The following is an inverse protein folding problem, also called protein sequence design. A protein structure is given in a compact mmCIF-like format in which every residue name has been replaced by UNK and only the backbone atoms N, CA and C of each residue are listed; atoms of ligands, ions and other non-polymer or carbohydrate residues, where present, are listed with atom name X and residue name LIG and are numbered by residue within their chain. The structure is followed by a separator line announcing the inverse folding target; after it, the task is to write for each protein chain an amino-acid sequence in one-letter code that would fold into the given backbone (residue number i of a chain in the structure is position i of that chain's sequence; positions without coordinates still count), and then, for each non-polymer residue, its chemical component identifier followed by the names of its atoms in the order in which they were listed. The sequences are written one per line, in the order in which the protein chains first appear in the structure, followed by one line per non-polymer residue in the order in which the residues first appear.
data_IF_821890117916
#
_entry.id   IF_821890117916
#
_cell.length_a   1.000
_cell.length_b   1.000
_cell.length_c   1.000
_cell.angle_alpha   90.00
_cell.angle_beta   90.00
_cell.angle_gamma   90.00
#
_symmetry.space_group_name_H-M   'P 1'
#
loop_
_entity.id
_entity.type
_entity.pdbx_description
1 polymer ?
#
# COMPACT_ATOMS: atom_id res chain seq x y z
N UNK A 1 15.63 9.93 17.48
CA UNK A 1 14.53 10.17 16.76
C UNK A 1 13.53 8.94 15.90
N UNK A 2 12.41 8.60 16.67
CA UNK A 2 11.66 7.79 15.97
C UNK A 2 12.37 7.18 15.10
N UNK A 3 11.75 5.60 15.18
CA UNK A 3 11.89 5.10 13.33
C UNK A 3 10.34 4.59 13.26
N UNK A 4 10.26 5.04 11.69
CA UNK A 4 9.19 4.47 11.46
C UNK A 4 9.51 3.59 9.90
N UNK A 5 8.93 2.58 10.16
CA UNK A 5 9.07 1.52 8.96
C UNK A 5 7.38 1.76 8.38
N UNK A 6 7.68 2.05 7.02
CA UNK A 6 6.37 2.28 5.64
C UNK A 6 6.56 0.96 5.58
N UNK A 7 5.87 -0.07 5.64
CA UNK A 7 5.77 -1.56 4.98
C UNK A 7 4.86 -1.76 4.23
N UNK A 8 5.40 -2.34 2.65
CA UNK A 8 4.16 -3.31 1.64
C UNK A 8 3.81 -4.32 1.85
N UNK A 9 2.64 -4.87 2.26
CA UNK A 9 2.00 -6.12 2.72
C UNK A 9 1.64 -7.01 1.78
N UNK A 10 2.50 -6.69 0.28
CA UNK A 10 1.82 -7.29 -0.97
C UNK A 10 0.68 -7.42 -1.15
N UNK A 11 -0.03 -8.42 -1.84
CA UNK A 11 -1.86 -8.66 -2.18
C UNK A 11 -2.34 -8.81 -0.74
N UNK A 12 -1.82 -9.11 0.10
CA UNK A 12 -2.65 -9.44 1.49
C UNK A 12 -2.42 -10.98 2.28
N UNK A 13 -1.96 -11.62 1.49
CA UNK A 13 -1.54 -12.73 2.11
C UNK A 13 0.00 -13.03 2.90
N UNK A 14 -0.21 -13.52 3.90
CA UNK A 14 0.95 -13.46 5.19
C UNK A 14 2.63 -14.21 4.29
N UNK A 15 2.20 -15.34 3.09
CA UNK A 15 3.34 -16.09 2.34
C UNK A 15 4.09 -15.12 1.23
N UNK A 16 3.09 -13.96 1.00
CA UNK A 16 3.56 -13.15 -0.46
C UNK A 16 3.91 -12.00 0.65
N UNK A 17 4.84 -11.67 2.09
CA UNK A 17 5.47 -10.85 2.62
C UNK A 17 6.52 -11.03 2.07
N UNK A 18 7.57 -10.20 1.45
CA UNK A 18 8.76 -9.98 1.23
C UNK A 18 9.53 -10.65 2.60
N UNK A 19 11.22 -11.17 2.38
CA UNK A 19 11.58 -11.29 3.96
C UNK A 19 11.76 -9.91 4.66
N UNK A 20 11.99 -9.01 4.27
CA UNK A 20 12.39 -7.83 5.20
C UNK A 20 10.98 -7.32 5.81
N UNK A 21 9.96 -7.14 5.04
CA UNK A 21 8.68 -7.06 5.21
C UNK A 21 8.28 -7.44 6.46
N UNK A 22 8.62 -8.83 6.57
CA UNK A 22 8.15 -9.84 7.64
C UNK A 22 9.24 -9.11 8.58
N UNK A 23 10.38 -9.05 8.55
CA UNK A 23 11.04 -8.37 9.56
C UNK A 23 10.76 -6.94 10.37
N UNK A 24 10.79 -6.63 9.33
CA UNK A 24 10.26 -5.04 10.15
C UNK A 24 8.61 -4.96 10.67
N UNK A 25 7.51 -5.82 10.20
CA UNK A 25 6.99 -6.01 11.19
C UNK A 25 7.06 -6.20 12.66
N UNK A 26 7.72 -7.77 12.35
CA UNK A 26 8.65 -8.29 13.73
C UNK A 26 9.19 -7.22 14.48
N UNK A 27 9.90 -6.53 13.87
CA UNK A 27 11.08 -5.33 14.77
C UNK A 27 9.65 -4.22 15.69
N UNK A 28 8.64 -4.24 14.49
CA UNK A 28 7.65 -2.42 15.54
C UNK A 28 6.91 -3.43 16.30
N UNK A 29 7.24 -2.11 17.58
CA UNK A 29 6.24 -2.48 18.78
C UNK A 29 4.82 -2.21 18.58
N UNK A 30 4.37 -1.12 17.72
CA UNK A 30 3.64 -0.14 17.47
C UNK A 30 3.41 -0.17 16.23
N UNK A 31 1.86 -0.80 15.30
CA UNK A 31 1.25 -0.99 13.78
C UNK A 31 0.36 -0.30 13.84
N UNK A 32 0.26 0.28 12.88
CA UNK A 32 -0.84 1.37 12.21
C UNK A 32 -1.03 0.69 10.85
N UNK A 33 -2.29 0.76 10.18
CA UNK A 33 -2.79 0.31 9.14
C UNK A 33 -4.47 0.49 9.17
N UNK A 34 -4.76 -0.33 7.59
CA UNK A 34 -6.07 -0.44 7.88
C UNK A 34 -6.61 -1.70 8.46
N UNK A 35 -7.94 -1.67 9.53
CA UNK A 35 -8.30 -2.86 10.44
C UNK A 35 -7.71 -4.04 10.07
N UNK A 36 -7.83 -4.47 8.84
CA UNK A 36 -8.03 -5.65 7.95
C UNK A 36 -6.30 -6.18 8.51
N UNK A 37 -5.64 -4.92 8.15
CA UNK A 37 -3.75 -5.27 7.94
C UNK A 37 -3.68 -5.32 9.60
N UNK A 38 -4.00 -4.24 10.52
CA UNK A 38 -3.46 -4.27 11.93
C UNK A 38 -4.26 -6.06 12.43
N UNK A 39 -5.11 -6.04 12.39
CA UNK A 39 -5.74 -7.14 12.84
C UNK A 39 -5.33 -8.74 12.31
N UNK A 40 -4.08 -8.52 11.36
CA UNK A 40 -3.56 -9.79 10.45
C UNK A 40 -2.58 -9.84 11.39
N UNK A 41 -1.43 -8.82 11.38
CA UNK A 41 -0.11 -8.57 11.55
C UNK A 41 -0.29 -8.29 13.12
N UNK A 42 -0.92 -7.67 13.79
CA UNK A 42 -0.73 -7.04 14.89
C UNK A 42 -0.55 -7.82 16.70
N UNK A 43 -0.78 -9.02 16.32
CA UNK A 43 -0.61 -9.72 17.18
C UNK A 43 0.80 -9.75 18.31
N UNK A 44 -0.11 -9.40 19.83
CA UNK A 44 1.30 -8.92 20.50
C UNK A 44 1.47 -7.53 20.58
N UNK A 45 1.24 -6.70 19.83
CA UNK A 45 1.67 -5.38 19.34
C UNK A 45 0.55 -4.02 19.49
N UNK A 46 0.90 -3.13 20.01
CA UNK A 46 0.37 -1.74 19.72
C UNK A 46 -0.34 -1.18 18.73
N UNK A 47 -1.77 -1.33 18.55
CA UNK A 47 -2.46 -1.35 17.07
C UNK A 47 -3.30 -0.04 17.04
N UNK A 48 -2.66 0.57 16.00
CA UNK A 48 -3.97 1.57 15.61
C UNK A 48 -4.35 1.46 13.90
N UNK A 49 -5.91 1.08 14.10
CA UNK A 49 -6.53 0.83 13.04
C UNK A 49 -6.70 2.00 11.51
N UNK A 50 -6.04 2.96 11.68
CA UNK A 50 -5.96 3.81 10.96
C UNK A 50 -5.22 4.01 9.89
N UNK A 51 -5.61 5.00 8.93
CA UNK A 51 -4.31 5.24 7.33
C UNK A 51 -4.44 6.91 7.12
N UNK A 52 -5.21 7.32 8.06
CA UNK A 52 -5.14 8.94 8.21
C UNK A 52 -4.34 9.33 8.82
N UNK A 53 -3.68 10.21 7.69
CA UNK A 53 -2.55 10.96 8.01
C UNK A 53 -2.36 12.18 9.12
N UNK A 54 -3.23 12.61 9.66
CA UNK A 54 -3.28 13.35 11.20
C UNK A 54 -3.26 12.41 12.32
N UNK A 55 -3.68 11.03 12.04
CA UNK A 55 -3.81 9.66 13.12
C UNK A 55 -2.76 9.19 13.16
N UNK A 56 -2.21 8.97 12.25
CA UNK A 56 -0.95 8.69 12.17
C UNK A 56 0.91 9.51 12.69
N UNK A 57 0.40 10.99 12.78
CA UNK A 57 0.99 12.29 12.85
C UNK A 57 1.09 11.57 14.66
N UNK A 58 -0.19 11.62 15.16
CA UNK A 58 -0.47 11.72 16.52
C UNK A 58 -0.30 10.36 17.05
N UNK A 59 0.14 9.04 16.65
CA UNK A 59 0.57 7.97 17.00
C UNK A 59 1.99 8.37 17.12
N UNK A 60 2.96 8.68 16.12
CA UNK A 60 4.18 8.98 15.59
C UNK A 60 4.62 10.28 17.00
N UNK A 61 3.97 11.28 17.23
CA UNK A 61 4.38 11.86 18.09
C UNK A 61 4.07 11.50 19.86
N UNK A 62 3.39 10.49 19.72
CA UNK A 62 2.88 10.32 21.00
C UNK A 62 3.99 8.26 21.63
N UNK A 63 4.52 8.02 20.89
CA UNK A 63 5.62 7.05 20.77
C UNK A 63 6.64 7.72 21.48
N UNK A 64 7.53 6.45 22.68
CA UNK A 64 8.64 6.45 23.13
C UNK A 64 9.87 6.80 21.83
N UNK A 65 10.71 7.31 21.40
CA UNK A 65 11.49 7.72 20.67
C UNK A 65 12.73 6.23 20.55
N UNK A 66 12.91 5.90 22.20
CA UNK A 66 14.00 5.39 22.63
C UNK A 66 13.71 3.81 22.63
N UNK A 67 12.13 3.39 22.72
CA UNK A 67 11.73 2.18 22.78
C UNK A 67 10.89 1.58 22.03
N UNK A 68 10.16 2.65 21.14
CA UNK A 68 9.34 2.24 20.18
C UNK A 68 9.55 2.40 18.63
N UNK A 69 9.08 1.47 18.01
CA UNK A 69 9.29 1.69 16.64
C UNK A 69 7.77 1.43 15.95
N UNK A 70 7.17 2.43 15.20
CA UNK A 70 5.96 2.44 14.53
C UNK A 70 6.23 1.71 13.11
N UNK A 71 5.47 0.94 13.49
CA UNK A 71 5.44 0.42 11.79
C UNK A 71 4.09 0.78 10.90
N UNK A 72 3.56 1.36 10.20
CA UNK A 72 3.00 1.51 8.89
C UNK A 72 2.74 0.78 8.07
N UNK A 73 1.43 -0.13 7.91
CA UNK A 73 1.20 -1.17 7.02
C UNK A 73 0.47 -0.44 6.04
N UNK A 74 1.10 -0.96 4.81
CA UNK A 74 0.25 -0.01 3.44
C UNK A 74 0.31 -1.37 2.52
N UNK A 75 -1.17 -1.59 1.47
CA UNK A 75 -1.34 -2.58 0.78
C UNK A 75 -0.39 -2.79 -0.40
N UNK A 76 0.17 -3.64 -0.54
CA UNK A 76 0.95 -3.75 -2.49
C UNK A 76 1.99 -3.24 -1.83
N UNK A 77 2.76 -2.45 -2.94
CA UNK A 77 4.18 -1.61 -3.14
C UNK A 77 3.88 -0.79 -2.69
N UNK A 78 5.08 -0.06 -1.51
CA UNK A 78 5.20 0.84 -1.09
C UNK A 78 5.17 2.19 -2.58
N UNK A 79 5.77 1.83 -3.32
CA UNK A 79 6.25 2.62 -4.67
C UNK A 79 4.85 2.51 -5.73
N UNK A 80 4.00 1.77 -5.57
CA UNK A 80 3.39 1.74 -6.13
C UNK A 80 1.65 2.18 -6.02
N UNK A 81 1.42 3.53 -6.16
CA UNK A 81 0.56 4.31 -6.07
C UNK A 81 0.14 3.96 -4.75
N UNK A 82 0.85 3.93 -3.59
CA UNK A 82 1.06 4.22 -2.03
C UNK A 82 0.87 5.33 -1.68
N UNK A 83 0.02 5.29 -0.40
CA UNK A 83 -0.18 6.49 0.71
C UNK A 83 1.27 6.38 1.44
N UNK A 84 2.63 5.56 1.29
CA UNK A 84 3.92 5.85 1.48
C UNK A 84 4.26 6.77 0.72
N UNK A 85 3.87 7.25 -0.18
CA UNK A 85 4.69 8.79 -0.77
C UNK A 85 4.33 9.80 0.28
N UNK A 86 3.19 9.92 0.78
CA UNK A 86 2.40 11.22 1.67
C UNK A 86 3.45 11.39 3.01
N UNK A 87 3.26 9.77 3.56
CA UNK A 87 3.93 9.75 4.77
C UNK A 87 4.93 10.39 5.53
N UNK A 88 5.85 9.97 4.77
CA UNK A 88 7.40 10.66 4.76
C UNK A 88 7.42 12.10 5.17
N UNK A 89 6.70 12.70 3.87
CA UNK A 89 6.57 14.53 4.20
C UNK A 89 6.01 14.92 5.26
N UNK A 90 5.13 13.87 5.78
CA UNK A 90 3.98 14.26 7.25
C UNK A 90 5.14 13.72 8.24
N UNK A 91 5.80 13.30 8.72
CA UNK A 91 6.51 12.67 9.68
C UNK A 91 8.26 13.45 9.99
N UNK A 92 8.47 14.92 9.26
CA UNK A 92 9.84 15.37 9.32
C UNK A 92 10.99 14.71 10.69
N UNK A 93 10.18 14.85 11.42
CA UNK A 93 11.08 14.55 12.50
C UNK A 93 10.69 13.29 12.76
N UNK A 94 11.09 12.40 11.78
CA UNK A 94 10.73 10.86 12.07
C UNK A 94 12.01 10.20 11.58
N UNK A 95 12.71 9.35 11.83
CA UNK A 95 14.07 8.13 10.50
C UNK A 95 12.72 7.37 9.88
N UNK A 96 12.26 7.56 8.78
CA UNK A 96 11.39 7.06 8.03
C UNK A 96 12.09 5.78 6.53
N UNK A 97 11.62 4.79 7.62
CA UNK A 97 12.49 3.41 6.36
C UNK A 97 11.14 3.23 5.35
N UNK A 98 11.63 2.91 4.07
CA UNK A 98 10.56 2.03 3.35
C UNK A 98 10.87 0.59 3.44
N UNK A 99 9.96 -0.57 2.95
CA UNK A 99 9.99 -1.71 2.78
C UNK A 99 9.10 -2.13 1.79
N UNK A 100 9.76 -2.88 0.56
CA UNK A 100 8.65 -3.11 -0.48
C UNK A 100 8.01 -4.53 -0.37
N UNK A 101 7.10 -4.26 -1.01
CA UNK A 101 5.71 -5.15 -0.71
C UNK A 101 5.59 -5.66 -2.45
N UNK A 102 5.10 -6.80 -2.75
CA UNK A 102 4.56 -7.21 -3.97
C UNK A 102 3.07 -6.62 -4.82
N UNK A 103 3.06 -5.55 -5.53
CA UNK A 103 2.42 -5.14 -5.89
C UNK A 103 1.01 -5.91 -6.31
N UNK A 104 -0.14 -5.09 -6.46
CA UNK A 104 -1.34 -6.07 -7.37
C UNK A 104 -0.92 -6.05 -8.79
N UNK A 105 0.02 -5.58 -8.95
CA UNK A 105 0.18 -5.21 -10.67
C UNK A 105 1.07 -6.34 -11.03
N UNK A 106 2.00 -7.02 -10.26
CA UNK A 106 3.03 -7.84 -10.81
C UNK A 106 2.52 -9.49 -10.01
N UNK A 107 1.73 -9.15 -9.07
CA UNK A 107 1.00 -10.60 -8.63
C UNK A 107 -0.29 -10.97 -9.27
N UNK A 108 -0.90 -10.14 -10.23
CA UNK A 108 -1.88 -10.24 -11.33
C UNK A 108 -1.54 -10.75 -12.45
N UNK A 109 -0.45 -9.81 -12.96
CA UNK A 109 0.24 -10.40 -14.21
C UNK A 109 0.89 -11.94 -14.19
N UNK A 110 1.65 -12.07 -13.24
CA UNK A 110 1.93 -13.74 -12.55
C UNK A 110 0.76 -14.63 -12.65
N UNK A 111 -0.10 -14.30 -12.51
CA UNK A 111 -1.43 -15.10 -12.15
C UNK A 111 -2.27 -15.48 -13.51
N UNK A 112 -2.03 -14.59 -14.46
CA UNK A 112 -2.41 -14.70 -15.93
C UNK A 112 -1.24 -15.22 -16.74
N UNK A 113 -0.27 -15.35 -16.01
CA UNK A 113 1.24 -15.65 -17.12
C UNK A 113 1.62 -14.84 -18.18
N UNK A 114 1.43 -13.90 -18.17
CA UNK A 114 1.68 -12.44 -18.80
C UNK A 114 2.48 -11.67 -18.04
N UNK A 115 3.71 -10.80 -19.24
CA UNK A 115 4.41 -9.75 -18.92
C UNK A 115 3.71 -8.58 -19.04
N UNK A 116 4.12 -7.59 -17.83
CA UNK A 116 3.62 -6.25 -17.73
C UNK A 116 4.66 -5.39 -18.34
N UNK A 117 5.99 -5.17 -18.98
CA UNK A 117 6.80 -4.26 -19.36
C UNK A 117 6.09 -3.18 -20.21
N UNK A 118 5.40 -4.09 -21.02
CA UNK A 118 4.50 -2.61 -22.38
C UNK A 118 3.42 -2.66 -21.91
N UNK A 119 3.33 -2.12 -20.54
CA UNK A 119 1.66 -2.29 -20.04
C UNK A 119 1.38 -0.44 -19.75
N UNK A 120 0.31 0.21 -20.22
CA UNK A 120 0.11 1.50 -19.75
C UNK A 120 -0.45 1.24 -18.29
N UNK A 121 0.02 1.90 -17.51
CA UNK A 121 -0.23 1.73 -16.14
C UNK A 121 -1.18 3.01 -15.45
N UNK A 122 -1.96 2.86 -15.28
CA UNK A 122 -3.13 3.91 -14.18
C UNK A 122 -3.30 3.05 -13.06
N UNK A 123 -4.24 4.51 -11.98
CA UNK A 123 -4.89 4.61 -11.47
C UNK A 123 -6.34 5.04 -11.36
N UNK A 124 -6.94 4.32 -11.05
CA UNK A 124 -8.77 4.53 -10.79
C UNK A 124 -9.34 4.32 -9.13
N UNK A 125 -8.88 4.40 -8.60
CA UNK A 125 -9.18 3.96 -6.70
C UNK A 125 -8.55 5.35 -6.63
N UNK A 126 -9.98 6.27 -6.00
CA UNK A 126 -10.05 7.85 -5.32
C UNK A 126 -9.44 8.66 -6.79
N UNK A 127 -9.39 8.32 -7.69
CA UNK A 127 -8.96 9.37 -8.96
C UNK A 127 -9.59 8.88 -10.37
N UNK A 128 -10.18 10.07 -10.96
CA UNK A 128 -10.32 9.89 -12.59
C UNK A 128 -9.56 10.02 -13.34
N UNK A 129 -8.84 8.93 -14.58
CA UNK A 129 -8.48 9.11 -15.67
C UNK A 129 -9.07 9.28 -16.44
N UNK A 130 -8.39 8.94 -17.97
CA UNK A 130 -9.09 9.16 -19.12
C UNK A 130 -9.00 7.13 -19.43
N UNK A 131 -9.73 5.81 -18.54
CA UNK A 131 -9.42 4.68 -18.54
C UNK A 131 -9.64 4.49 -20.60
N UNK A 132 -10.65 5.12 -21.24
CA UNK A 132 -11.04 4.90 -22.60
C UNK A 132 -9.68 4.85 -23.80
N UNK A 133 -9.57 6.38 -23.45
CA UNK A 133 -8.32 6.63 -24.27
C UNK A 133 -7.45 6.15 -23.84
N UNK A 134 -7.26 5.64 -22.88
CA UNK A 134 -5.72 4.30 -22.60
C UNK A 134 -5.72 3.35 -23.23
N UNK A 135 -7.06 2.68 -23.21
CA UNK A 135 -7.33 1.51 -24.25
C UNK A 135 -7.35 1.46 -25.21
N UNK A 136 -7.93 2.74 -25.89
CA UNK A 136 -7.45 3.05 -27.75
C UNK A 136 -5.85 3.47 -27.74
N UNK A 137 -5.29 3.32 -27.23
CA UNK A 137 -4.14 3.58 -27.43
C UNK A 137 -3.00 2.60 -26.92
N UNK A 138 -3.03 1.82 -26.42
CA UNK A 138 -2.29 0.95 -25.49
C UNK A 138 -2.86 -0.25 -25.91
N UNK A 139 -1.81 -1.46 -26.42
CA UNK A 139 -2.50 -2.55 -26.54
C UNK A 139 -3.11 -3.36 -25.28
N UNK A 140 -1.93 -3.10 -23.86
CA UNK A 140 -2.60 -3.60 -22.32
C UNK A 140 -2.57 -2.51 -21.75
N UNK A 141 -3.13 -2.23 -20.65
CA UNK A 141 -3.81 -1.76 -19.73
C UNK A 141 -3.91 -2.09 -18.68
N UNK A 142 -3.36 -2.05 -17.43
CA UNK A 142 -3.12 -2.37 -16.03
C UNK A 142 -3.96 -0.91 -15.14
N UNK A 143 -5.26 -1.22 -14.66
CA UNK A 143 -5.91 0.02 -13.98
C UNK A 143 -6.30 -0.35 -12.60
N UNK A 144 -5.45 0.24 -11.38
CA UNK A 144 -6.25 0.01 -10.02
C UNK A 144 -7.35 0.70 -9.97
N UNK A 145 -8.28 -0.28 -9.22
CA UNK A 145 -9.86 0.02 -9.44
C UNK A 145 -10.06 0.19 -7.29
N UNK A 146 -11.23 0.78 -7.52
CA UNK A 146 -12.11 0.71 -6.10
C UNK A 146 -12.56 2.20 -5.79
N UNK A 147 -13.69 2.16 -4.60
CA UNK A 147 -14.38 3.14 -4.48
C UNK A 147 -15.56 3.10 -5.54
N UNK A 148 -16.07 4.28 -5.91
CA UNK A 148 -16.86 4.43 -7.47
C UNK A 148 -16.71 3.21 -8.97
N UNK A 149 -14.70 3.36 -9.00
CA UNK A 149 -14.61 2.72 -10.05
C UNK A 149 -14.33 1.20 -10.16
N UNK A 150 -15.21 0.76 -9.62
CA UNK A 150 -15.03 -0.78 -9.62
C UNK A 150 -15.01 -1.80 -11.03
N UNK A 151 -14.16 -2.80 -10.83
CA UNK A 151 -14.23 -3.89 -12.55
C UNK A 151 -15.38 -3.60 -13.21
N UNK A 152 -16.38 -3.85 -12.60
CA UNK A 152 -17.60 -3.65 -12.98
C UNK A 152 -18.41 -2.54 -13.89
N UNK A 153 -17.94 -1.50 -13.50
CA UNK A 153 -18.67 -0.41 -13.80
C UNK A 153 -17.62 -0.12 -14.62
N UNK A 154 -15.85 -0.25 -15.06
CA UNK A 154 -14.77 0.16 -15.61
C UNK A 154 -15.21 -0.59 -17.07
N UNK A 155 -15.98 -2.31 -17.04
CA UNK A 155 -15.77 -3.18 -17.97
C UNK A 155 -16.78 -2.14 -18.95
N UNK A 156 -17.95 -2.27 -17.91
CA UNK A 156 -19.53 -1.18 -18.50
C UNK A 156 -18.79 -0.38 -19.55
N UNK A 157 -18.10 0.67 -18.89
CA UNK A 157 -17.69 1.85 -20.14
C UNK A 157 -17.29 1.66 -20.65
N UNK A 158 -16.09 0.31 -21.21
CA UNK A 158 -15.36 0.00 -22.14
C UNK A 158 -16.46 -0.54 -23.31
N UNK A 159 -17.54 -1.23 -23.28
CA UNK A 159 -18.32 -1.96 -23.76
C UNK A 159 -19.18 -1.09 -24.66
N UNK A 160 -19.63 0.20 -23.96
CA UNK A 160 -20.34 1.17 -24.43
C UNK A 160 -19.67 2.38 -25.76
#
# INVERSE_FOLDING_TARGET
MLKVNVIGIGPGNPDLLTGEARQAIAESTILAGDKRMVGQFGSGKKVYPTIKLAELAEVAANADADKDVLGILVSGDVGFFSLAKTIAGKLPQCEVKRYCGISSLVYFASRLQMSWDDAKIISMHGRQQNLISAVLQYKKVFSLTGGENSPQILCRQLCE
#
